data_IF_385403786170
#
_entry.id   IF_385403786170
#
_cell.length_a   1.000
_cell.length_b   1.000
_cell.length_c   1.000
_cell.angle_alpha   90.00
_cell.angle_beta   90.00
_cell.angle_gamma   90.00
#
_symmetry.space_group_name_H-M   'P 1'
#
loop_
_entity.id
_entity.type
_entity.pdbx_description
1 polymer ?
#
# COMPACT_ATOMS: atom_id res chain seq x y z
N UNK A 1 -19.31 24.21 28.57
CA UNK A 1 -17.93 22.87 27.81
C UNK A 1 -18.35 22.78 26.89
N UNK A 2 -18.03 22.63 25.58
CA UNK A 2 -18.53 21.78 24.42
C UNK A 2 -17.05 20.76 24.14
N UNK A 3 -16.83 19.71 24.15
CA UNK A 3 -15.83 18.76 24.07
C UNK A 3 -15.32 19.24 22.61
N UNK A 4 -14.34 19.11 22.87
CA UNK A 4 -12.76 19.15 21.58
C UNK A 4 -13.38 18.60 20.28
N UNK A 5 -13.96 17.71 20.11
CA UNK A 5 -14.69 16.57 19.24
C UNK A 5 -15.94 17.14 18.05
N UNK A 6 -16.54 17.92 18.56
CA UNK A 6 -17.39 18.25 17.27
C UNK A 6 -16.88 19.28 15.95
N UNK A 7 -15.71 20.00 16.39
CA UNK A 7 -15.45 20.63 15.60
C UNK A 7 -13.99 19.85 14.11
N UNK A 8 -13.86 18.42 14.80
CA UNK A 8 -13.51 17.44 14.00
C UNK A 8 -14.00 16.34 12.66
N UNK A 9 -15.71 16.78 12.86
CA UNK A 9 -16.85 16.09 12.31
C UNK A 9 -16.61 16.58 10.73
N UNK A 10 -16.54 18.52 10.69
CA UNK A 10 -16.60 18.68 9.20
C UNK A 10 -14.93 18.95 8.53
N UNK A 11 -13.69 19.40 9.49
CA UNK A 11 -12.88 19.02 8.62
C UNK A 11 -12.49 17.55 8.50
N UNK A 12 -12.80 16.08 9.29
CA UNK A 12 -12.64 14.81 8.61
C UNK A 12 -13.36 14.93 7.87
N UNK A 13 -15.13 15.18 7.14
CA UNK A 13 -15.97 15.13 6.32
C UNK A 13 -15.21 15.95 5.54
N UNK A 14 -14.73 16.83 5.22
CA UNK A 14 -13.92 17.71 3.79
C UNK A 14 -13.25 17.17 3.67
N UNK A 15 -11.87 16.26 4.42
CA UNK A 15 -10.85 15.66 4.03
C UNK A 15 -11.34 14.51 3.57
N UNK A 16 -12.63 13.51 4.06
CA UNK A 16 -12.94 12.65 3.13
C UNK A 16 -13.55 12.70 2.21
N UNK A 17 -14.71 13.83 2.16
CA UNK A 17 -14.63 14.28 0.47
C UNK A 17 -13.95 14.63 -1.10
N UNK A 18 -12.56 15.21 -0.21
CA UNK A 18 -11.45 15.61 -0.79
C UNK A 18 -10.77 14.31 -1.09
N UNK A 19 -10.42 13.49 -0.38
CA UNK A 19 -9.81 12.22 -0.58
C UNK A 19 -10.85 11.58 -1.33
N UNK A 20 -11.97 11.61 -1.38
CA UNK A 20 -13.00 10.74 -2.26
C UNK A 20 -13.23 11.57 -3.83
N UNK A 21 -12.69 12.64 -3.79
CA UNK A 21 -12.57 13.23 -5.49
C UNK A 21 -10.92 13.20 -5.56
N UNK A 22 -10.72 12.90 -5.10
CA UNK A 22 -8.88 12.02 -5.75
C UNK A 22 -9.00 10.72 -6.24
N UNK A 23 -9.64 9.95 -5.27
CA UNK A 23 -10.06 8.89 -5.52
C UNK A 23 -10.91 8.42 -6.89
N UNK A 24 -11.78 9.20 -6.85
CA UNK A 24 -12.21 9.44 -7.88
C UNK A 24 -11.93 9.79 -9.51
N UNK A 25 -11.11 10.64 -9.04
CA UNK A 25 -9.89 11.51 -10.46
C UNK A 25 -9.01 10.35 -10.74
N UNK A 26 -8.33 9.74 -10.07
CA UNK A 26 -7.32 8.61 -10.23
C UNK A 26 -8.41 7.48 -10.85
N UNK A 27 -9.43 6.88 -10.53
CA UNK A 27 -10.62 6.66 -11.47
C UNK A 27 -11.13 6.73 -12.57
N UNK A 28 -10.91 7.74 -13.02
CA UNK A 28 -10.98 8.83 -14.45
C UNK A 28 -9.82 8.56 -15.27
N UNK A 29 -8.86 8.67 -14.13
CA UNK A 29 -7.40 8.85 -15.20
C UNK A 29 -6.74 7.39 -15.73
N UNK A 30 -7.50 6.56 -14.66
CA UNK A 30 -6.66 4.92 -15.08
C UNK A 30 -7.82 4.37 -16.24
N UNK A 31 -8.86 5.10 -16.32
CA UNK A 31 -9.77 4.98 -17.56
C UNK A 31 -9.34 5.54 -18.98
N UNK A 32 -8.09 5.92 -19.04
CA UNK A 32 -7.46 6.33 -20.22
C UNK A 32 -6.50 5.53 -21.02
N UNK A 33 -7.35 4.61 -22.22
CA UNK A 33 -6.93 3.77 -22.73
C UNK A 33 -5.38 4.18 -23.49
N UNK A 34 -4.73 2.82 -22.97
CA UNK A 34 -3.45 2.14 -24.05
C UNK A 34 -3.23 0.86 -23.84
N UNK A 35 -2.46 0.41 -25.31
CA UNK A 35 -2.27 -0.75 -26.21
C UNK A 35 -2.17 -1.99 -25.44
N UNK A 36 -2.48 -3.64 -25.44
CA UNK A 36 -2.41 -4.76 -24.41
C UNK A 36 -0.93 -4.71 -24.47
N UNK A 37 0.10 -4.44 -24.67
CA UNK A 37 1.49 -3.91 -24.37
C UNK A 37 2.23 -3.64 -23.54
N UNK A 38 1.23 -2.41 -23.09
CA UNK A 38 1.54 -1.31 -22.12
C UNK A 38 0.80 -1.72 -20.46
N UNK A 39 -0.19 -2.71 -21.26
CA UNK A 39 -1.54 -3.69 -19.70
C UNK A 39 -0.43 -4.73 -19.38
N UNK A 40 0.82 -5.40 -19.20
CA UNK A 40 1.31 -6.24 -18.88
C UNK A 40 2.91 -5.59 -18.63
N UNK A 41 3.34 -5.03 -19.29
CA UNK A 41 4.99 -4.65 -18.62
C UNK A 41 5.28 -3.37 -18.70
N UNK A 42 4.21 -2.59 -18.59
CA UNK A 42 4.19 -1.31 -18.49
C UNK A 42 5.75 -0.05 -18.74
N UNK A 43 5.37 -0.65 -19.81
CA UNK A 43 6.05 0.35 -21.14
C UNK A 43 7.65 0.13 -20.79
N UNK A 44 8.18 -0.66 -20.37
CA UNK A 44 9.42 -0.90 -20.07
C UNK A 44 10.14 0.90 -19.83
N UNK A 45 9.14 1.71 -18.91
CA UNK A 45 9.27 3.26 -19.10
C UNK A 45 9.88 3.45 -17.78
N UNK A 46 9.62 2.47 -16.89
CA UNK A 46 9.17 2.99 -15.25
C UNK A 46 10.58 3.46 -14.93
N UNK A 47 11.17 4.67 -14.10
CA UNK A 47 12.49 5.80 -14.10
C UNK A 47 12.41 4.32 -12.75
N UNK A 48 13.87 4.02 -12.51
CA UNK A 48 14.60 3.34 -11.13
C UNK A 48 13.73 4.05 -9.81
N UNK A 49 13.55 5.36 -9.65
CA UNK A 49 13.40 6.13 -8.61
C UNK A 49 11.23 5.41 -8.59
N UNK A 50 10.65 5.45 -9.64
CA UNK A 50 9.54 4.75 -9.71
C UNK A 50 9.19 3.56 -9.18
N UNK A 51 10.33 2.81 -9.63
CA UNK A 51 10.26 0.93 -8.91
C UNK A 51 10.20 0.77 -7.87
N UNK A 52 11.03 1.78 -7.04
CA UNK A 52 11.82 1.82 -5.61
C UNK A 52 10.60 2.28 -4.53
N UNK A 53 10.11 3.45 -4.90
CA UNK A 53 8.99 3.76 -4.48
C UNK A 53 7.46 3.07 -4.59
N UNK A 54 7.54 2.25 -5.59
CA UNK A 54 6.19 1.46 -5.66
C UNK A 54 6.94 -0.28 -4.87
N UNK A 55 7.90 -0.71 -4.92
CA UNK A 55 8.25 -1.55 -4.14
C UNK A 55 8.06 -1.37 -2.68
N UNK A 56 8.35 0.04 -2.21
CA UNK A 56 7.91 0.57 -1.25
C UNK A 56 6.24 0.83 -0.59
N UNK A 57 5.67 1.35 -1.51
CA UNK A 57 4.41 1.23 -1.45
C UNK A 57 3.53 0.05 -0.91
N UNK A 58 4.04 -0.82 -2.23
CA UNK A 58 4.09 -2.45 -2.13
C UNK A 58 3.70 -3.37 -1.14
N UNK A 59 4.86 -2.89 0.06
CA UNK A 59 5.44 -3.54 0.94
C UNK A 59 4.13 -2.66 1.90
N UNK A 60 3.72 -1.52 2.04
CA UNK A 60 3.22 -0.97 3.33
C UNK A 60 1.79 -0.39 2.91
N UNK A 61 1.01 -1.63 3.88
CA UNK A 61 -0.22 -1.59 3.49
C UNK A 61 -0.97 -0.93 4.75
N UNK A 62 -2.18 -0.48 4.52
CA UNK A 62 -3.41 -0.32 5.54
C UNK A 62 -3.30 -0.88 6.74
N UNK A 63 -2.76 -2.27 6.63
CA UNK A 63 -2.68 -3.12 7.76
C UNK A 63 -1.85 -2.47 8.11
N UNK A 64 -0.35 -2.51 7.60
CA UNK A 64 1.29 -2.17 8.28
C UNK A 64 1.10 -0.39 8.85
N UNK A 65 0.08 0.27 8.28
CA UNK A 65 0.62 1.45 9.05
C UNK A 65 -0.75 1.05 9.92
N UNK A 66 -1.98 1.12 10.16
CA UNK A 66 -2.75 0.95 11.10
C UNK A 66 -1.54 0.23 12.25
N UNK A 67 -1.58 -1.42 12.19
CA UNK A 67 -0.68 -1.91 13.20
C UNK A 67 0.72 -1.25 13.96
N UNK A 68 1.29 -0.24 13.10
CA UNK A 68 2.24 0.57 13.59
C UNK A 68 1.98 2.00 14.11
N UNK A 69 0.82 2.20 13.74
CA UNK A 69 0.04 3.52 14.48
C UNK A 69 -0.22 2.87 15.61
N UNK A 70 -1.17 1.70 16.02
CA UNK A 70 -1.33 1.25 16.92
C UNK A 70 -0.31 0.80 18.14
N UNK A 71 0.92 0.26 17.59
CA UNK A 71 2.11 -0.33 18.35
C UNK A 71 3.06 0.71 18.85
N UNK A 72 2.78 2.23 18.01
CA UNK A 72 3.29 3.39 18.00
C UNK A 72 3.00 4.11 19.81
N UNK A 73 1.63 3.94 19.51
CA UNK A 73 0.78 4.42 21.01
C UNK A 73 0.90 3.63 21.86
N UNK A 74 1.02 2.27 21.89
CA UNK A 74 1.47 1.37 23.32
C UNK A 74 3.03 1.76 23.60
N UNK A 75 3.70 1.51 22.71
CA UNK A 75 5.88 1.21 22.34
C UNK A 75 6.33 2.41 22.34
N UNK A 76 5.60 3.69 21.97
CA UNK A 76 6.66 4.40 21.84
C UNK A 76 7.38 4.53 20.71
N UNK A 77 8.29 5.30 20.56
CA UNK A 77 9.34 5.55 18.87
C UNK A 77 9.76 3.98 18.63
N UNK A 78 10.19 3.16 19.98
CA UNK A 78 11.11 2.43 19.42
C UNK A 78 10.84 1.40 18.66
N UNK A 79 9.49 1.24 18.26
CA UNK A 79 8.78 0.30 16.81
C UNK A 79 9.61 1.20 15.88
N UNK A 80 10.07 2.04 15.93
CA UNK A 80 10.55 2.71 14.55
C UNK A 80 11.84 2.51 14.46
N UNK A 81 12.54 2.00 15.22
CA UNK A 81 14.08 1.46 15.68
C UNK A 81 14.00 -0.29 14.59
N UNK A 82 12.66 -1.13 14.51
CA UNK A 82 12.55 -2.19 13.71
C UNK A 82 12.40 -1.47 12.09
N UNK A 83 11.77 -0.51 11.72
CA UNK A 83 11.23 0.47 10.65
C UNK A 83 13.18 0.57 9.92
N UNK A 84 14.04 0.79 10.86
CA UNK A 84 15.32 1.33 10.23
C UNK A 84 15.92 0.43 9.88
N UNK A 85 16.20 -0.47 10.87
CA UNK A 85 17.05 -2.01 10.65
C UNK A 85 16.32 -2.49 9.02
N UNK A 86 15.02 -2.65 9.58
CA UNK A 86 13.97 -2.84 8.10
C UNK A 86 14.67 -2.28 6.62
N UNK A 87 14.88 -1.19 6.09
CA UNK A 87 15.38 -0.69 5.54
C UNK A 87 16.63 -1.05 4.83
N UNK A 88 17.66 -0.88 5.97
CA UNK A 88 19.07 -1.31 5.46
C UNK A 88 19.22 -2.83 5.61
N UNK A 89 18.54 -3.49 5.71
CA UNK A 89 18.44 -4.88 5.60
C UNK A 89 17.77 -4.44 3.97
N UNK A 90 16.84 -4.22 3.14
CA UNK A 90 16.18 -4.60 2.39
C UNK A 90 17.13 -3.71 1.15
N UNK A 91 18.01 -2.81 1.79
CA UNK A 91 18.96 -2.02 0.30
C UNK A 91 20.25 -3.44 0.18
N UNK A 92 20.50 -3.88 1.44
CA UNK A 92 21.85 -4.92 1.20
C UNK A 92 20.82 -6.01 0.28
N UNK A 93 19.56 -6.35 0.74
CA UNK A 93 18.96 -7.23 -0.23
C UNK A 93 18.98 -7.46 -1.54
N UNK A 94 18.59 -6.37 -1.95
CA UNK A 94 18.16 -5.29 -3.17
C UNK A 94 19.83 -5.47 -4.07
N UNK A 95 20.74 -4.91 -3.40
CA UNK A 95 22.38 -4.73 -3.58
C UNK A 95 22.81 -6.30 -4.46
N UNK A 96 22.29 -7.62 -3.48
CA UNK A 96 22.57 -8.61 -3.50
C UNK A 96 21.87 -9.73 -4.62
N UNK A 97 20.80 -8.94 -4.10
CA UNK A 97 19.37 -10.11 -5.34
C UNK A 97 19.86 -9.60 -6.68
N UNK A 98 19.61 -8.11 -6.53
CA UNK A 98 18.63 -7.58 -7.58
C UNK A 98 19.76 -8.37 -9.24
N UNK A 99 21.32 -7.96 -8.70
CA UNK A 99 22.15 -8.56 -10.04
C UNK A 99 21.93 -9.90 -10.60
N UNK A 100 21.10 -10.91 -9.46
CA UNK A 100 21.53 -12.34 -9.69
C UNK A 100 19.94 -12.75 -10.70
N UNK A 101 19.02 -11.75 -9.95
CA UNK A 101 17.50 -11.97 -10.95
C UNK A 101 17.65 -11.25 -12.60
N UNK A 102 18.68 -10.40 -12.41
CA UNK A 102 18.65 -9.67 -13.60
C UNK A 102 19.26 -11.04 -14.90
N UNK A 103 20.18 -11.35 -14.26
CA UNK A 103 21.37 -12.94 -15.16
C UNK A 103 19.92 -13.63 -15.15
N UNK A 104 19.65 -13.71 -14.59
CA UNK A 104 18.99 -15.30 -14.79
C UNK A 104 17.52 -15.04 -15.69
N UNK A 105 17.07 -13.87 -16.25
CA UNK A 105 15.91 -13.58 -16.96
C UNK A 105 14.31 -14.18 -17.27
N UNK A 106 14.44 -14.28 -15.66
CA UNK A 106 12.93 -15.30 -15.15
C UNK A 106 11.85 -13.99 -14.52
N UNK A 107 10.82 -13.47 -14.69
CA UNK A 107 10.32 -13.03 -14.56
C UNK A 107 9.27 -12.88 -13.09
N UNK A 108 9.17 -14.16 -13.01
CA UNK A 108 8.89 -14.84 -11.76
C UNK A 108 8.90 -15.80 -10.82
N UNK A 109 9.48 -15.43 -9.19
CA UNK A 109 9.81 -16.18 -8.42
C UNK A 109 10.09 -17.61 -8.82
N UNK A 110 8.71 -18.13 -8.39
CA UNK A 110 8.51 -19.67 -8.96
C UNK A 110 9.70 -20.14 -10.19
N UNK A 111 9.57 -19.03 -10.99
CA UNK A 111 10.03 -19.86 -12.23
C UNK A 111 11.80 -19.93 -12.46
N UNK A 112 12.12 -18.60 -11.29
CA UNK A 112 13.44 -19.04 -10.87
C UNK A 112 14.02 -20.04 -10.00
N UNK A 113 13.18 -20.57 -9.42
CA UNK A 113 13.22 -22.41 -8.32
C UNK A 113 13.46 -22.80 -9.64
N UNK A 114 12.62 -22.87 -10.60
CA UNK A 114 12.56 -23.64 -11.51
C UNK A 114 13.94 -24.34 -11.83
N UNK A 115 14.51 -22.88 -12.54
CA UNK A 115 15.86 -22.54 -13.17
C UNK A 115 17.00 -23.30 -12.26
N UNK A 116 17.17 -23.20 -11.06
CA UNK A 116 17.84 -23.26 -10.05
C UNK A 116 17.83 -25.04 -9.35
N UNK A 117 16.43 -25.47 -9.41
CA UNK A 117 16.13 -26.61 -8.60
C UNK A 117 15.84 -28.29 -9.59
N UNK A 118 15.24 -27.53 -10.92
CA UNK A 118 14.49 -28.77 -11.64
C UNK A 118 13.71 -29.17 -11.78
N UNK A 119 12.75 -28.46 -12.12
CA UNK A 119 11.45 -29.86 -11.99
C UNK A 119 10.20 -28.83 -12.07
N UNK A 120 9.46 -29.47 -12.93
CA UNK A 120 7.59 -28.51 -13.52
C UNK A 120 7.11 -28.76 -11.62
N UNK A 121 6.88 -29.87 -10.86
CA UNK A 121 6.39 -29.93 -9.51
C UNK A 121 6.64 -29.18 -8.82
N UNK A 122 7.75 -28.72 -8.88
CA UNK A 122 8.27 -28.17 -7.43
C UNK A 122 7.61 -26.35 -7.90
N UNK A 123 7.29 -26.50 -9.01
CA UNK A 123 7.37 -24.74 -9.54
C UNK A 123 5.76 -24.61 -9.27
N UNK A 124 4.83 -25.66 -9.89
CA UNK A 124 3.53 -25.91 -9.72
C UNK A 124 3.46 -25.42 -7.95
N UNK A 125 3.63 -26.25 -7.39
CA UNK A 125 3.39 -26.30 -5.86
C UNK A 125 3.67 -25.16 -5.21
N UNK A 126 4.93 -24.44 -5.51
CA UNK A 126 5.85 -23.40 -4.83
C UNK A 126 4.67 -22.06 -5.88
N UNK A 127 4.09 -22.13 -6.87
CA UNK A 127 2.99 -21.61 -7.08
C UNK A 127 2.30 -21.26 -6.33
N UNK A 128 1.06 -22.26 -6.42
CA UNK A 128 0.14 -22.25 -5.84
C UNK A 128 0.31 -22.66 -3.85
N UNK A 129 1.49 -22.65 -3.58
CA UNK A 129 1.65 -22.34 -2.21
C UNK A 129 1.44 -20.76 -2.06
N UNK A 130 2.05 -19.86 -2.92
CA UNK A 130 2.62 -18.75 -2.53
C UNK A 130 1.05 -18.00 -2.95
N UNK A 131 0.27 -18.27 -3.62
CA UNK A 131 -0.75 -17.71 -4.27
C UNK A 131 -1.49 -17.98 -2.86
N UNK A 132 -1.91 -19.10 -2.48
CA UNK A 132 -2.69 -19.21 -1.13
C UNK A 132 -2.43 -18.55 -0.08
N UNK A 133 -1.00 -18.54 0.25
CA UNK A 133 -0.56 -17.86 1.65
C UNK A 133 -1.21 -16.23 1.14
N UNK A 134 -0.94 -15.86 -0.36
CA UNK A 134 -1.06 -14.09 -0.73
C UNK A 134 -2.32 -14.34 -0.36
N UNK A 135 -3.39 -14.68 -0.90
CA UNK A 135 -4.69 -14.32 -1.14
C UNK A 135 -5.31 -14.37 0.43
N UNK A 136 -4.98 -15.72 1.73
CA UNK A 136 -5.64 -15.52 2.72
C UNK A 136 -5.22 -14.46 3.65
N UNK A 137 -3.71 -14.65 3.49
CA UNK A 137 -2.72 -14.00 4.69
C UNK A 137 -2.62 -12.57 4.24
N UNK A 138 -1.72 -12.21 3.34
CA UNK A 138 -2.32 -10.94 2.74
C UNK A 138 -3.38 -9.67 2.33
N UNK A 139 -3.94 -10.56 1.67
CA UNK A 139 -5.35 -9.93 0.68
C UNK A 139 -6.06 -9.77 2.65
N UNK A 140 -6.46 -10.95 2.65
CA UNK A 140 -7.21 -10.56 3.88
C UNK A 140 -7.14 -9.77 4.93
N UNK A 141 -6.29 -9.62 5.36
CA UNK A 141 -5.56 -9.09 6.67
C UNK A 141 -6.14 -7.53 6.15
N UNK A 142 -5.52 -7.18 5.03
CA UNK A 142 -5.85 -5.87 4.24
C UNK A 142 -6.90 -5.50 4.25
N UNK A 143 -7.61 -5.70 3.69
CA UNK A 143 -9.30 -5.96 3.30
C UNK A 143 -10.30 -5.83 4.94
N UNK A 144 -9.32 -6.73 5.79
CA UNK A 144 -10.27 -6.23 7.19
C UNK A 144 -9.75 -5.28 8.09
N UNK A 145 -8.55 -4.93 7.63
CA UNK A 145 -7.66 -3.31 8.45
C UNK A 145 -8.08 -2.53 7.68
N UNK A 146 -8.71 -2.06 6.45
CA UNK A 146 -9.04 -1.43 5.25
C UNK A 146 -10.79 -1.26 5.90
N UNK A 147 -11.52 -2.18 5.97
CA UNK A 147 -12.93 -2.04 6.55
C UNK A 147 -12.98 -1.76 7.74
N UNK A 148 -12.36 -1.92 8.84
CA UNK A 148 -11.88 -1.03 10.18
C UNK A 148 -11.78 0.23 10.54
N UNK A 149 -10.94 0.91 9.01
CA UNK A 149 -10.39 1.86 9.20
C UNK A 149 -12.01 2.73 8.41
N UNK A 150 -12.19 2.11 7.69
CA UNK A 150 -13.56 2.84 7.12
C UNK A 150 -14.90 2.85 8.05
N UNK A 151 -15.45 2.32 8.89
CA UNK A 151 -15.98 2.47 10.10
C UNK A 151 -15.54 3.38 11.11
N UNK A 152 -14.30 3.42 11.09
CA UNK A 152 -13.98 4.66 12.41
C UNK A 152 -14.11 5.82 11.44
N UNK A 153 -13.74 5.99 10.07
CA UNK A 153 -13.80 7.26 9.61
C UNK A 153 -15.68 7.49 9.07
N UNK A 154 -16.26 6.99 8.86
CA UNK A 154 -17.08 7.07 8.08
C UNK A 154 -18.66 6.66 9.04
N UNK A 155 -18.39 6.14 9.55
CA UNK A 155 -19.48 5.48 10.81
C UNK A 155 -20.32 3.88 9.79
N UNK A 156 -19.39 3.87 8.69
CA UNK A 156 -20.54 2.97 7.94
C UNK A 156 -20.45 1.19 8.68
N UNK A 157 -21.78 0.82 8.45
CA UNK A 157 -21.63 -0.67 8.96
C UNK A 157 -20.32 -1.68 7.92
N UNK A 158 -19.60 -2.35 8.61
CA UNK A 158 -17.82 -3.20 8.14
C UNK A 158 -18.68 -3.71 6.98
N UNK A 159 -19.92 -4.58 6.46
CA UNK A 159 -20.39 -5.26 5.87
C UNK A 159 -20.63 -3.92 4.14
N UNK A 160 -20.70 -3.23 4.53
CA UNK A 160 -21.34 -1.92 3.67
C UNK A 160 -19.99 -1.70 3.03
N UNK A 161 -18.98 -0.93 4.04
CA UNK A 161 -17.82 -0.46 3.49
C UNK A 161 -16.78 -1.74 3.37
N UNK A 162 -16.79 -2.87 3.45
CA UNK A 162 -16.20 -4.44 2.59
C UNK A 162 -16.65 -4.28 1.49
N UNK A 163 -17.61 -4.29 0.89
CA UNK A 163 -17.59 -4.28 -0.55
C UNK A 163 -18.38 -2.97 -1.27
N UNK A 164 -18.13 -1.77 -1.04
CA UNK A 164 -17.81 -0.94 -1.44
C UNK A 164 -16.14 -1.17 -1.63
N UNK A 165 -15.58 -1.55 -0.68
CA UNK A 165 -13.81 -1.17 -1.24
C UNK A 165 -13.46 -2.45 -1.81
N UNK A 166 -13.96 -4.00 -1.73
CA UNK A 166 -13.57 -4.81 -3.12
C UNK A 166 -14.22 -4.01 -4.50
N UNK A 167 -15.61 -3.53 -4.62
CA UNK A 167 -16.07 -3.41 -5.96
C UNK A 167 -15.18 -2.25 -6.36
N UNK A 168 -14.83 -1.25 -5.86
CA UNK A 168 -13.84 -0.21 -6.50
C UNK A 168 -12.87 -0.27 -6.70
N UNK A 169 -12.16 -1.40 -5.88
CA UNK A 169 -10.11 -2.07 -6.42
C UNK A 169 -10.97 -3.48 -7.28
N UNK A 170 -12.04 -4.19 -7.27
CA UNK A 170 -11.83 -5.15 -8.47
C UNK A 170 -12.50 -4.43 -9.65
N UNK A 171 -12.81 -3.04 -9.72
CA UNK A 171 -13.21 -2.73 -11.11
C UNK A 171 -11.84 -1.98 -11.15
N UNK A 172 -11.20 -1.57 -10.31
CA UNK A 172 -10.17 -0.31 -11.09
C UNK A 172 -8.51 -2.07 -11.27
N UNK A 173 -8.69 -2.71 -10.61
CA UNK A 173 -8.30 -3.67 -10.71
C UNK A 173 -8.14 -5.11 -12.65
N UNK A 174 -9.71 -4.81 -12.54
CA UNK A 174 -9.64 -5.80 -14.11
C UNK A 174 -9.27 -4.36 -15.39
N UNK A 175 -9.72 -2.91 -15.15
CA UNK A 175 -10.02 -1.91 -15.85
C UNK A 175 -8.38 -1.56 -16.32
N UNK A 176 -7.55 -1.48 -15.21
CA UNK A 176 -5.82 -0.77 -15.61
C UNK A 176 -5.19 -1.41 -15.79
N UNK A 177 -4.92 -2.67 -15.57
CA UNK A 177 -3.20 -3.61 -15.89
C UNK A 177 -2.21 -3.34 -14.80
N UNK A 178 -1.39 -3.84 -14.84
CA UNK A 178 -0.09 -3.48 -13.86
C UNK A 178 0.24 -2.72 -13.70
N UNK A 179 0.52 -1.67 -14.83
CA UNK A 179 0.86 -0.47 -14.85
C UNK A 179 0.02 0.83 -14.29
N UNK A 180 -1.27 0.56 -14.29
CA UNK A 180 -2.28 1.64 -13.69
C UNK A 180 -2.48 1.33 -12.38
N UNK A 181 -2.23 0.05 -11.87
CA UNK A 181 -1.81 -0.35 -10.43
C UNK A 181 -0.74 -0.07 -9.96
N UNK A 182 0.34 0.40 -10.48
CA UNK A 182 1.70 0.70 -9.87
C UNK A 182 1.42 1.98 -10.10
N UNK A 183 1.25 3.14 -11.18
CA UNK A 183 0.77 4.93 -10.80
C UNK A 183 -0.20 4.74 -9.82
N UNK A 184 -1.37 4.64 -9.43
CA UNK A 184 -2.16 4.39 -8.27
C UNK A 184 -1.72 4.06 -6.78
N UNK A 185 -0.77 3.28 -6.65
CA UNK A 185 0.41 2.69 -5.62
C UNK A 185 1.27 3.85 -5.12
N UNK A 186 1.43 4.49 -5.87
CA UNK A 186 2.79 5.35 -5.99
C UNK A 186 2.05 6.84 -5.31
N UNK A 187 0.71 7.27 -6.13
CA UNK A 187 0.10 8.61 -5.70
C UNK A 187 -0.28 8.19 -4.17
N UNK A 188 -1.01 7.43 -4.14
CA UNK A 188 -1.62 6.61 -2.88
C UNK A 188 -0.19 6.88 -1.65
N UNK A 189 0.56 6.20 -1.76
CA UNK A 189 1.92 5.93 -0.70
C UNK A 189 2.59 7.78 -0.41
N UNK A 190 2.50 8.83 -1.28
CA UNK A 190 2.12 10.05 -1.50
C UNK A 190 1.72 10.87 -0.13
N UNK A 191 0.36 10.37 -0.85
CA UNK A 191 -0.73 11.27 0.09
C UNK A 191 -0.77 10.62 1.54
N UNK A 192 -0.49 9.17 1.76
CA UNK A 192 -0.26 8.29 3.11
C UNK A 192 1.08 9.49 3.84
N UNK A 193 2.09 9.02 3.28
CA UNK A 193 3.19 9.90 3.89
C UNK A 193 3.42 11.75 4.08
N UNK A 194 2.83 12.42 3.29
CA UNK A 194 2.19 13.57 3.26
C UNK A 194 1.50 13.89 4.52
N UNK A 195 -0.08 12.91 4.56
CA UNK A 195 -1.15 12.85 5.39
C UNK A 195 0.14 12.73 7.28
N UNK A 196 0.63 12.27 6.67
CA UNK A 196 1.36 11.06 8.28
C UNK A 196 2.46 12.63 8.57
N UNK A 197 3.10 13.41 7.82
CA UNK A 197 3.99 14.42 8.20
C UNK A 197 3.34 15.42 8.64
N UNK A 198 2.25 15.89 8.00
CA UNK A 198 0.84 16.70 8.39
C UNK A 198 0.53 16.46 9.81
N UNK A 199 0.19 15.72 10.55
CA UNK A 199 -0.22 15.38 11.41
C UNK A 199 0.65 15.32 12.20
N UNK A 200 2.17 14.78 12.36
CA UNK A 200 2.94 15.20 13.51
C UNK A 200 3.52 16.61 13.26
N UNK A 201 2.99 17.00 12.22
CA UNK A 201 3.35 18.65 12.41
C UNK A 201 2.34 19.15 13.14
N UNK A 202 1.23 18.86 13.05
CA UNK A 202 0.23 19.90 14.04
C UNK A 202 0.29 19.23 15.19
N UNK A 203 0.29 18.32 15.65
CA UNK A 203 0.63 17.25 17.18
C UNK A 203 1.76 18.38 17.61
N UNK A 204 3.00 18.16 17.15
CA UNK A 204 4.51 19.34 17.45
C UNK A 204 3.63 20.83 17.60
N UNK A 205 2.88 21.19 17.09
CA UNK A 205 2.86 22.91 17.45
C UNK A 205 2.04 23.30 18.60
N UNK A 206 1.08 22.34 18.87
CA UNK A 206 0.28 21.96 19.70
C UNK A 206 0.99 22.08 21.03
N UNK A 207 1.64 20.48 21.27
CA UNK A 207 3.03 20.26 22.28
C UNK A 207 4.02 21.74 22.73
N UNK A 208 3.78 22.06 22.00
CA UNK A 208 4.56 23.75 22.21
C UNK A 208 3.69 24.52 23.19
N UNK A 209 2.61 24.81 22.60
CA UNK A 209 1.54 25.86 22.99
C UNK A 209 1.42 25.31 24.64
N UNK A 210 1.36 24.29 24.95
CA UNK A 210 1.67 23.48 26.68
C UNK A 210 2.26 23.91 27.61
N UNK A 211 3.37 24.49 26.65
CA UNK A 211 4.31 24.73 28.11
C UNK A 211 4.71 26.12 28.43
N UNK A 212 3.57 26.85 28.02
CA UNK A 212 3.79 28.32 28.69
C UNK A 212 2.47 28.29 29.46
#
# INVERSE_FOLDING_TARGET
MLSPWQGFGWTAQVFSSSSALEVLVIVIMSCSRGTEEDFFLAGRSLVWWQIGAFLFASNIGTGHFMGLAGKGASSGIAVGAFEWNAAFILCALGWVFSPVYMKSGVVTLPRYLRKRFGGYRIQFLLAVLYLVIYIFSKISVEICTGAVFMRLVLGLDVYLATVVLLSVTGICSVTGGFAAVVYTDLLHAGFVVLGSVLLMGYDGTEALRTRE
#
